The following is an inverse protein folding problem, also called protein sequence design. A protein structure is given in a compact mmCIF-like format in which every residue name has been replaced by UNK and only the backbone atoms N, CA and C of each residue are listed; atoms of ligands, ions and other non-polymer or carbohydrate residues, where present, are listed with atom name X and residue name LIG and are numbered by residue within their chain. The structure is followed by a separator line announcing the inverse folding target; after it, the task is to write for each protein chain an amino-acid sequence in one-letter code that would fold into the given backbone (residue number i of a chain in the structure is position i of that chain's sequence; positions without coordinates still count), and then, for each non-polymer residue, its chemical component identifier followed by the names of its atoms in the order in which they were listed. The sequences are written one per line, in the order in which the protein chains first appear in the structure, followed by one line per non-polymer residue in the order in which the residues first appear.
data_IF_161419934506
#
_entry.id   IF_161419934506
#
_cell.length_a   1.000
_cell.length_b   1.000
_cell.length_c   1.000
_cell.angle_alpha   90.00
_cell.angle_beta   90.00
_cell.angle_gamma   90.00
#
_symmetry.space_group_name_H-M   'P 1'
#
loop_
_entity.id
_entity.type
_entity.pdbx_description
1 polymer ?
#
# COMPACT_ATOMS: atom_id res chain seq x y z
N UNK A 1 1.70 19.15 -15.94
CA UNK A 1 2.47 18.34 -15.28
C UNK A 1 3.74 17.82 -16.79
N UNK A 2 3.31 18.06 -18.00
CA UNK A 2 5.04 18.14 -19.07
C UNK A 2 5.92 18.84 -18.77
N UNK A 3 5.80 20.40 -18.60
CA UNK A 3 6.97 21.15 -17.92
C UNK A 3 7.36 20.86 -17.00
N UNK A 4 6.87 20.27 -15.92
CA UNK A 4 8.18 19.80 -14.95
C UNK A 4 9.00 18.73 -14.98
N UNK A 5 8.36 17.82 -16.04
CA UNK A 5 9.49 16.19 -16.60
C UNK A 5 10.43 16.75 -17.98
N UNK A 6 10.14 18.55 -18.57
CA UNK A 6 10.79 18.99 -19.22
C UNK A 6 12.18 19.57 -18.05
N UNK A 7 11.46 20.24 -17.07
CA UNK A 7 12.32 20.79 -15.98
C UNK A 7 13.69 19.65 -15.33
N UNK A 8 13.13 18.67 -14.86
CA UNK A 8 13.51 17.53 -14.37
C UNK A 8 14.40 16.97 -15.44
N UNK A 9 13.88 16.69 -16.95
CA UNK A 9 15.09 16.37 -17.87
C UNK A 9 15.96 17.30 -18.17
N UNK A 10 15.86 18.04 -18.49
CA UNK A 10 16.84 19.53 -18.39
C UNK A 10 18.25 19.58 -17.24
N UNK A 11 18.02 19.35 -15.85
CA UNK A 11 18.67 19.07 -15.01
C UNK A 11 19.06 17.77 -14.52
N UNK A 12 18.51 16.62 -14.75
CA UNK A 12 18.64 15.16 -14.48
C UNK A 12 19.84 14.34 -15.97
N UNK A 13 19.54 15.08 -17.00
CA UNK A 13 20.20 14.29 -17.39
C UNK A 13 21.84 14.80 -17.79
N UNK A 14 22.31 15.65 -17.72
CA UNK A 14 23.18 16.29 -17.87
C UNK A 14 23.96 15.90 -16.67
N UNK A 15 23.14 16.18 -15.58
CA UNK A 15 24.41 15.25 -14.68
C UNK A 15 24.35 13.87 -14.57
N UNK A 16 23.30 12.98 -14.76
CA UNK A 16 23.68 11.72 -15.33
C UNK A 16 24.57 11.12 -16.10
N UNK A 17 24.47 12.17 -17.25
CA UNK A 17 25.49 11.64 -18.50
C UNK A 17 27.24 12.26 -17.66
N UNK A 18 27.12 13.20 -17.01
CA UNK A 18 28.59 13.33 -16.23
C UNK A 18 29.01 12.22 -15.28
N UNK A 19 27.95 11.89 -14.95
CA UNK A 19 28.12 10.74 -13.81
C UNK A 19 28.74 9.56 -14.92
N UNK A 20 28.52 9.38 -15.50
CA UNK A 20 28.82 8.10 -16.81
C UNK A 20 30.05 8.70 -17.22
N UNK A 21 30.17 9.34 -17.95
CA UNK A 21 31.49 9.97 -18.71
C UNK A 21 32.66 10.29 -17.51
N UNK A 22 32.68 11.12 -16.51
CA UNK A 22 33.40 11.52 -15.60
C UNK A 22 32.89 11.43 -14.11
N UNK A 23 32.55 9.86 -13.64
CA UNK A 23 32.44 9.50 -12.32
C UNK A 23 33.57 10.21 -11.30
N UNK A 24 34.73 10.17 -11.40
CA UNK A 24 35.79 10.43 -10.42
C UNK A 24 35.62 12.05 -10.32
N UNK A 25 35.74 12.79 -11.69
CA UNK A 25 35.30 14.40 -11.81
C UNK A 25 33.89 14.68 -10.75
N UNK A 26 33.14 14.07 -11.22
CA UNK A 26 31.81 14.83 -10.26
C UNK A 26 31.83 14.33 -8.83
N UNK A 27 32.70 13.00 -7.93
CA UNK A 27 33.07 12.97 -7.14
C UNK A 27 33.84 14.03 -6.24
N UNK A 28 34.91 14.46 -7.33
CA UNK A 28 35.55 15.85 -7.05
C UNK A 28 35.02 17.01 -6.93
N UNK A 29 34.07 16.95 -7.41
CA UNK A 29 33.56 18.29 -6.98
C UNK A 29 32.10 18.06 -6.32
N UNK A 30 31.78 16.99 -5.49
CA UNK A 30 30.54 17.15 -4.66
C UNK A 30 30.53 15.95 -3.57
N UNK A 31 32.05 15.36 -3.16
CA UNK A 31 32.24 14.34 -2.41
C UNK A 31 33.65 15.14 -1.88
N UNK A 32 34.44 15.72 -2.67
CA UNK A 32 36.22 15.65 -2.21
C UNK A 32 35.98 16.43 -1.09
N UNK A 33 35.29 17.66 -1.11
CA UNK A 33 35.94 18.78 -0.20
C UNK A 33 35.23 18.21 1.70
N UNK A 34 34.53 16.89 1.70
CA UNK A 34 33.89 16.79 2.94
C UNK A 34 35.57 16.24 3.33
N UNK A 35 36.40 15.77 2.64
CA UNK A 35 37.76 15.13 3.11
C UNK A 35 39.28 16.41 3.67
N UNK A 36 39.77 15.83 4.72
CA UNK A 36 41.19 16.57 4.75
C UNK A 36 42.10 16.60 3.51
N UNK A 37 41.66 15.05 3.02
CA UNK A 37 42.84 14.90 2.07
C UNK A 37 41.96 13.78 1.07
N UNK A 38 41.63 14.35 0.04
CA UNK A 38 40.37 13.69 -0.85
C UNK A 38 41.20 12.76 -1.48
N UNK A 39 42.94 12.91 -2.18
CA UNK A 39 43.44 12.22 -2.79
C UNK A 39 43.46 10.32 -2.08
N UNK A 40 43.46 10.72 -0.87
CA UNK A 40 43.93 9.31 0.24
C UNK A 40 42.66 8.50 0.33
N UNK A 41 41.12 9.48 0.03
CA UNK A 41 39.72 8.80 0.55
C UNK A 41 38.81 8.51 -1.04
N UNK A 42 39.69 9.05 -2.25
CA UNK A 42 39.10 8.79 -3.52
C UNK A 42 38.55 7.44 -3.23
N UNK A 43 36.87 7.31 -3.85
CA UNK A 43 36.68 5.93 -3.97
C UNK A 43 37.49 5.14 -5.13
N UNK A 44 37.33 3.62 -4.48
CA UNK A 44 37.96 2.77 -5.71
C UNK A 44 37.52 2.66 -7.31
N UNK A 45 38.01 1.91 -8.06
CA UNK A 45 37.52 2.16 -9.23
C UNK A 45 36.35 1.08 -9.35
N UNK A 46 35.92 0.26 -8.87
CA UNK A 46 34.75 -0.54 -8.38
C UNK A 46 33.65 0.16 -7.84
N UNK A 47 33.95 1.16 -6.76
CA UNK A 47 32.92 2.01 -6.25
C UNK A 47 32.26 3.06 -7.66
N UNK A 48 33.25 3.56 -8.39
CA UNK A 48 32.74 4.43 -9.27
C UNK A 48 32.55 3.53 -10.61
N UNK A 49 32.85 2.60 -10.70
CA UNK A 49 31.92 1.87 -11.93
C UNK A 49 30.24 1.39 -10.92
N UNK A 50 30.12 1.41 -10.08
CA UNK A 50 28.75 0.92 -9.38
C UNK A 50 28.18 2.09 -9.28
N UNK A 51 28.79 3.18 -9.22
CA UNK A 51 28.15 4.34 -9.49
C UNK A 51 27.71 4.95 -10.32
N UNK A 52 28.51 4.44 -11.68
CA UNK A 52 28.20 4.71 -13.61
C UNK A 52 27.05 3.70 -13.64
N UNK A 53 27.15 2.45 -13.29
CA UNK A 53 26.02 1.83 -13.69
C UNK A 53 24.31 2.69 -12.87
N UNK A 54 24.59 2.98 -11.92
CA UNK A 54 23.35 3.31 -10.98
C UNK A 54 23.10 4.61 -11.78
N UNK A 55 24.04 5.41 -12.54
CA UNK A 55 23.74 6.58 -13.29
C UNK A 55 22.74 6.16 -14.98
N UNK A 56 23.40 5.36 -15.46
CA UNK A 56 22.90 4.40 -16.62
C UNK A 56 21.31 3.62 -16.50
N UNK A 57 21.33 3.16 -14.85
CA UNK A 57 19.81 2.62 -14.89
C UNK A 57 19.15 3.48 -14.04
N UNK A 58 19.59 4.71 -13.81
CA UNK A 58 18.50 6.38 -13.32
C UNK A 58 18.10 7.02 -14.79
N UNK A 59 18.77 6.66 -16.06
CA UNK A 59 18.79 7.51 -17.10
C UNK A 59 18.11 6.52 -17.76
N UNK A 60 17.93 5.36 -17.81
CA UNK A 60 16.53 4.16 -18.38
C UNK A 60 15.26 4.73 -17.74
N UNK A 61 15.22 4.51 -16.42
CA UNK A 61 13.78 5.04 -15.97
C UNK A 61 13.73 6.18 -16.14
N UNK A 62 14.44 7.43 -16.09
CA UNK A 62 14.05 8.73 -16.55
C UNK A 62 13.14 8.81 -18.32
N UNK A 63 14.12 8.16 -18.63
CA UNK A 63 13.35 7.98 -20.60
C UNK A 63 12.00 7.36 -20.33
N UNK A 64 12.05 5.69 -19.65
CA UNK A 64 10.77 4.99 -19.62
C UNK A 64 9.74 5.71 -19.06
N UNK A 65 9.98 6.33 -17.55
CA UNK A 65 9.12 6.72 -17.18
C UNK A 65 8.38 8.41 -17.77
N UNK A 66 9.68 8.86 -18.66
CA UNK A 66 8.60 10.09 -18.75
C UNK A 66 7.97 9.64 -20.35
N UNK A 67 8.32 8.70 -21.05
CA UNK A 67 7.44 7.87 -22.02
C UNK A 67 6.40 7.52 -21.51
N UNK A 68 6.02 6.57 -20.41
CA UNK A 68 4.81 6.10 -20.35
C UNK A 68 3.43 7.41 -19.58
N UNK A 69 4.14 8.22 -18.87
CA UNK A 69 3.80 9.62 -18.00
C UNK A 69 3.18 10.66 -19.63
N UNK A 70 3.88 10.44 -20.67
CA UNK A 70 3.59 11.55 -21.77
C UNK A 70 2.48 11.01 -22.28
N UNK A 71 2.85 9.14 -22.62
CA UNK A 71 1.75 9.24 -23.60
C UNK A 71 0.07 9.06 -22.20
N UNK A 72 0.26 8.73 -21.52
CA UNK A 72 -1.01 9.04 -20.01
C UNK A 72 -1.50 10.73 -20.77
N UNK A 73 -0.77 11.70 -20.51
CA UNK A 73 -1.31 13.14 -20.76
C UNK A 73 -2.07 12.94 -22.21
N UNK A 74 -1.80 12.43 -23.29
CA UNK A 74 -2.38 12.84 -24.49
C UNK A 74 -3.58 12.43 -24.47
N UNK A 75 -3.68 11.02 -23.79
CA UNK A 75 -5.39 10.29 -24.04
C UNK A 75 -6.18 10.74 -22.98
N UNK A 76 -6.04 12.08 -22.14
CA UNK A 76 -6.95 12.72 -21.28
C UNK A 76 -7.15 14.37 -22.53
N UNK A 77 -6.46 14.37 -23.08
CA UNK A 77 -6.75 15.65 -23.92
C UNK A 77 -7.77 15.22 -25.24
N UNK A 78 -7.96 13.70 -25.36
CA UNK A 78 -8.70 13.47 -27.18
C UNK A 78 -9.87 12.65 -26.61
N UNK A 79 -11.01 13.57 -25.83
CA UNK A 79 -12.38 13.38 -26.77
C UNK A 79 -13.60 13.92 -25.77
N UNK A 80 -14.63 13.92 -26.49
CA UNK A 80 -15.30 14.78 -27.76
C UNK A 80 -15.88 15.43 -27.68
N UNK A 81 -16.28 16.77 -28.43
CA UNK A 81 -17.74 16.97 -29.16
C UNK A 81 -18.07 16.54 -30.42
N UNK A 82 -19.04 16.21 -30.92
CA UNK A 82 -19.88 15.73 -31.80
C UNK A 82 -19.62 15.67 -33.45
N UNK A 83 -19.84 15.40 -33.54
CA UNK A 83 -20.79 15.03 -35.17
C UNK A 83 -19.99 14.14 -36.15
N UNK A 84 -20.58 13.40 -37.34
CA UNK A 84 -21.00 13.27 -38.23
C UNK A 84 -19.95 12.45 -39.51
N UNK A 85 -20.61 11.39 -39.96
CA UNK A 85 -20.29 10.26 -41.17
C UNK A 85 -19.21 11.05 -41.69
N UNK A 86 -18.13 10.49 -42.26
CA UNK A 86 -18.06 9.96 -43.86
C UNK A 86 -17.10 8.57 -43.56
N UNK A 87 -17.09 7.57 -44.04
CA UNK A 87 -16.60 6.02 -45.32
C UNK A 87 -15.65 6.96 -45.83
N UNK A 88 -14.26 5.96 -45.23
CA UNK A 88 -13.03 5.92 -46.13
C UNK A 88 -12.63 4.02 -45.95
N UNK A 89 -12.41 3.89 -46.62
CA UNK A 89 -11.78 2.56 -46.56
C UNK A 89 -10.36 2.54 -46.47
N UNK A 90 -9.58 2.15 -45.28
CA UNK A 90 -8.00 2.77 -45.51
C UNK A 90 -7.52 0.71 -44.83
N UNK A 91 -7.08 0.35 -46.13
CA UNK A 91 -6.40 -1.09 -45.37
C UNK A 91 -5.30 -0.86 -44.90
N UNK A 92 -5.77 -1.25 -43.46
CA UNK A 92 -4.68 -1.25 -42.63
C UNK A 92 -4.58 -2.68 -41.50
N UNK A 93 -3.49 -3.38 -41.55
CA UNK A 93 -3.23 -4.51 -41.25
C UNK A 93 -3.80 -4.21 -39.15
N UNK A 94 -4.99 -4.91 -39.38
CA UNK A 94 -5.71 -4.82 -38.22
C UNK A 94 -4.88 -5.40 -36.99
N UNK A 95 -3.90 -4.71 -36.28
CA UNK A 95 -3.34 -5.13 -35.23
C UNK A 95 -4.55 -5.09 -34.12
N UNK A 96 -4.59 -6.30 -34.18
CA UNK A 96 -5.73 -7.00 -32.77
C UNK A 96 -5.78 -5.60 -31.54
N UNK A 97 -6.52 -4.96 -31.04
CA UNK A 97 -6.81 -3.87 -30.36
C UNK A 97 -6.08 -4.32 -29.11
N UNK A 98 -5.34 -3.86 -28.77
CA UNK A 98 -4.17 -4.16 -27.50
C UNK A 98 -5.93 -4.60 -26.21
N UNK A 99 -5.66 -5.99 -26.06
CA UNK A 99 -6.17 -6.90 -24.97
C UNK A 99 -6.18 -5.67 -23.62
N UNK A 100 -7.94 -5.26 -23.34
CA UNK A 100 -7.89 -4.21 -22.26
C UNK A 100 -8.09 -5.29 -21.30
N UNK A 101 -7.59 -5.57 -20.42
CA UNK A 101 -7.87 -6.61 -18.78
C UNK A 101 -9.06 -6.12 -18.53
N UNK A 102 -9.79 -7.20 -18.09
CA UNK A 102 -11.31 -6.57 -17.82
C UNK A 102 -11.46 -7.30 -16.24
N UNK A 103 -10.53 -6.81 -15.76
CA UNK A 103 -10.28 -6.51 -13.98
C UNK A 103 -11.26 -6.41 -13.34
N UNK A 104 -11.91 -7.05 -12.51
CA UNK A 104 -13.60 -6.48 -11.55
C UNK A 104 -12.97 -6.98 -10.27
N UNK A 105 -13.47 -6.34 -9.11
CA UNK A 105 -13.13 -6.13 -7.96
C UNK A 105 -14.89 -6.56 -7.14
N UNK A 106 -15.14 -7.42 -6.80
CA UNK A 106 -16.31 -7.21 -5.86
C UNK A 106 -16.02 -7.73 -4.29
N UNK A 107 -16.72 -7.00 -3.36
CA UNK A 107 -17.29 -7.18 -2.20
C UNK A 107 -18.27 -8.14 -1.94
N UNK A 108 -17.32 -9.68 -1.01
CA UNK A 108 -18.39 -11.22 -0.95
C UNK A 108 -18.96 -10.72 0.45
N UNK A 109 -18.21 -9.90 1.13
CA UNK A 109 -18.70 -9.87 2.74
C UNK A 109 -17.88 -9.64 3.63
N UNK A 110 -18.10 -9.75 4.97
CA UNK A 110 -17.36 -9.63 5.96
C UNK A 110 -15.91 -10.51 6.26
N UNK A 111 -15.02 -10.12 6.27
CA UNK A 111 -13.89 -11.16 7.02
C UNK A 111 -14.08 -11.48 8.21
N UNK A 112 -12.79 -12.32 8.89
CA UNK A 112 -12.35 -12.58 10.16
C UNK A 112 -11.53 -12.13 10.75
N UNK A 113 -11.19 -11.92 11.81
CA UNK A 113 -10.21 -11.09 12.38
C UNK A 113 -9.98 -12.41 13.62
N UNK A 114 -8.52 -12.49 14.18
CA UNK A 114 -8.03 -13.42 15.37
C UNK A 114 -8.34 -12.60 16.56
N UNK A 115 -7.12 -11.79 16.33
CA UNK A 115 -6.95 -10.83 17.32
C UNK A 115 -5.78 -9.59 17.01
N UNK A 116 -5.53 -8.90 18.08
CA UNK A 116 -4.71 -7.56 17.99
C UNK A 116 -3.69 -7.53 19.15
N UNK A 117 -2.56 -6.91 19.09
CA UNK A 117 -2.00 -6.89 20.06
C UNK A 117 -1.34 -5.10 19.95
N UNK A 118 -0.66 -4.48 21.01
CA UNK A 118 -0.07 -3.12 20.83
C UNK A 118 1.24 -2.98 21.27
N UNK A 119 2.16 -3.10 20.70
CA UNK A 119 3.53 -3.15 21.04
C UNK A 119 3.88 -1.74 21.51
N UNK A 120 3.16 -0.82 20.96
CA UNK A 120 3.66 0.60 21.33
C UNK A 120 2.14 1.06 21.59
N UNK A 121 1.79 2.28 22.41
CA UNK A 121 0.57 3.41 22.53
C UNK A 121 -0.15 3.62 21.37
N UNK A 122 0.73 4.27 20.08
CA UNK A 122 0.15 4.56 19.04
C UNK A 122 -0.10 3.71 17.49
N UNK A 123 0.78 1.99 17.97
CA UNK A 123 1.04 0.93 16.73
C UNK A 123 0.11 -0.12 17.65
N UNK A 124 -0.84 -0.73 16.36
CA UNK A 124 -1.90 -1.51 16.72
C UNK A 124 -1.27 -2.18 15.77
N UNK A 125 -1.30 -4.02 16.15
CA UNK A 125 -1.22 -5.12 15.28
C UNK A 125 -2.23 -6.12 14.83
N UNK A 126 -2.55 -6.28 13.96
CA UNK A 126 -3.66 -6.94 13.72
C UNK A 126 -3.61 -8.11 13.30
N UNK A 127 -4.02 -9.67 13.73
CA UNK A 127 -3.79 -10.73 13.39
C UNK A 127 -5.34 -11.37 12.24
N UNK A 128 -5.22 -11.39 10.72
CA UNK A 128 -5.77 -11.37 10.37
C UNK A 128 -6.11 -13.04 9.30
N UNK A 129 -7.16 -13.86 9.02
CA UNK A 129 -6.31 -14.98 8.24
C UNK A 129 -6.04 -14.32 6.32
N UNK A 130 -4.84 -14.97 6.12
CA UNK A 130 -4.71 -14.35 4.87
C UNK A 130 -5.43 -14.36 3.88
N UNK A 131 -5.82 -13.57 2.82
CA UNK A 131 -6.19 -13.63 1.79
C UNK A 131 -5.93 -13.62 0.59
N UNK A 132 -4.54 -12.60 0.03
CA UNK A 132 -3.69 -11.91 -0.84
C UNK A 132 -3.35 -13.16 -1.65
N UNK A 133 -4.11 -13.93 -2.64
CA UNK A 133 -3.78 -14.98 -3.46
C UNK A 133 -4.26 -13.95 -4.95
N UNK A 134 -3.35 -13.02 -4.86
CA UNK A 134 -3.89 -11.85 -6.15
C UNK A 134 -2.94 -12.36 -7.38
N UNK A 135 -3.40 -13.38 -8.26
CA UNK A 135 -2.72 -13.93 -9.03
C UNK A 135 -3.01 -13.24 -10.29
N UNK A 136 -2.66 -13.81 -11.70
CA UNK A 136 -3.17 -13.34 -12.84
C UNK A 136 -4.48 -14.05 -13.48
N UNK A 137 -4.79 -15.00 -12.83
CA UNK A 137 -6.13 -15.65 -12.87
C UNK A 137 -7.04 -15.16 -11.89
N UNK A 138 -6.99 -13.78 -11.26
CA UNK A 138 -7.75 -13.57 -10.65
C UNK A 138 -7.58 -13.99 -8.76
N UNK A 139 -7.75 -13.42 -7.36
CA UNK A 139 -7.49 -14.32 -6.30
C UNK A 139 -8.76 -13.83 -5.38
N UNK A 140 -8.44 -13.92 -4.24
CA UNK A 140 -8.93 -12.81 -2.85
C UNK A 140 -8.17 -11.61 -2.48
N UNK A 141 -8.23 -11.08 -1.53
CA UNK A 141 -7.86 -10.18 -0.73
C UNK A 141 -8.68 -9.49 0.31
N UNK A 142 -8.10 -9.81 1.52
CA UNK A 142 -8.58 -9.26 2.65
C UNK A 142 -7.95 -7.81 2.96
N UNK A 143 -8.95 -6.56 3.21
CA UNK A 143 -8.74 -5.09 3.55
C UNK A 143 -9.18 -5.21 5.08
N UNK A 144 -8.33 -4.30 5.49
CA UNK A 144 -8.25 -4.11 7.13
C UNK A 144 -8.72 -2.80 7.33
N UNK A 145 -9.89 -2.02 7.61
CA UNK A 145 -9.86 -0.31 8.11
C UNK A 145 -9.68 -0.64 9.43
N UNK A 146 -9.21 0.87 10.17
CA UNK A 146 -8.97 1.20 11.63
C UNK A 146 -9.64 2.52 11.54
N UNK A 147 -10.77 2.58 12.47
CA UNK A 147 -11.22 3.95 12.10
C UNK A 147 -11.27 4.19 13.58
N UNK A 148 -10.81 5.27 13.94
CA UNK A 148 -10.30 5.92 15.15
C UNK A 148 -11.35 6.65 15.48
N UNK A 149 -11.83 6.45 16.43
CA UNK A 149 -13.25 7.60 17.29
C UNK A 149 -13.02 7.67 18.68
N UNK A 150 -13.60 8.79 18.61
CA UNK A 150 -13.43 9.53 20.45
C UNK A 150 -13.52 8.21 21.87
N UNK A 151 -14.68 7.22 21.08
CA UNK A 151 -15.07 6.39 22.56
C UNK A 151 -14.90 5.28 22.06
N UNK A 152 -14.06 4.57 20.72
CA UNK A 152 -13.82 3.50 20.45
C UNK A 152 -12.71 3.64 19.23
N UNK A 153 -12.08 2.33 19.35
CA UNK A 153 -11.46 2.04 17.83
C UNK A 153 -12.05 0.94 17.12
N UNK A 154 -12.65 1.13 15.93
CA UNK A 154 -13.90 0.28 15.10
C UNK A 154 -12.62 -0.72 13.97
N UNK A 155 -12.66 -1.53 13.94
CA UNK A 155 -11.75 -2.48 12.79
C UNK A 155 -13.09 -3.14 11.90
N UNK A 156 -13.02 -2.58 10.86
CA UNK A 156 -13.85 -3.39 9.65
C UNK A 156 -12.79 -4.44 9.21
N UNK A 157 -12.74 -5.77 8.88
CA UNK A 157 -12.48 -6.44 7.99
C UNK A 157 -13.41 -6.82 6.64
N UNK A 158 -13.22 -6.20 5.30
CA UNK A 158 -13.68 -7.04 4.12
C UNK A 158 -13.18 -7.44 3.29
N UNK A 159 -13.65 -8.42 2.84
CA UNK A 159 -13.14 -9.86 1.55
C UNK A 159 -13.78 -8.88 0.23
N UNK A 160 -12.51 -9.36 -0.43
CA UNK A 160 -12.83 -9.03 -2.02
C UNK A 160 -12.16 -10.26 -2.95
N UNK A 161 -13.24 -10.14 -3.76
CA UNK A 161 -13.04 -11.43 -4.94
C UNK A 161 -12.35 -10.46 -6.19
N UNK A 162 -11.49 -10.88 -6.68
CA UNK A 162 -10.36 -10.06 -7.89
C UNK A 162 -11.07 -11.28 -9.21
N UNK A 163 -11.68 -10.81 -10.07
CA UNK A 163 -11.14 -11.45 -11.58
C UNK A 163 -9.74 -11.84 -12.21
N UNK A 164 -10.11 -12.67 -13.20
CA UNK A 164 -8.81 -12.55 -14.08
C UNK A 164 -9.47 -11.37 -15.23
N UNK A 165 -7.87 -11.89 -15.86
CA UNK A 165 -8.04 -10.97 -17.33
C UNK A 165 -9.20 -10.49 -17.52
N UNK A 166 -9.57 -11.39 -17.84
CA UNK A 166 -10.76 -12.08 -18.95
C UNK A 166 -12.39 -11.39 -17.70
N UNK A 167 -12.49 -10.82 -16.88
CA UNK A 167 -13.58 -10.40 -15.99
C UNK A 167 -14.09 -11.68 -15.82
N UNK A 168 -14.18 -12.62 -15.14
CA UNK A 168 -14.40 -14.15 -14.80
C UNK A 168 -13.62 -14.30 -12.78
N UNK A 169 -14.35 -14.23 -12.15
CA UNK A 169 -14.28 -14.73 -11.02
C UNK A 169 -14.11 -16.39 -11.10
N UNK A 170 -12.90 -16.56 -10.53
CA UNK A 170 -12.46 -18.21 -10.59
C UNK A 170 -12.57 -18.99 -9.31
N UNK A 171 -12.32 -17.80 -7.96
CA UNK A 171 -11.75 -18.27 -7.04
C UNK A 171 -13.05 -17.36 -5.86
N UNK A 172 -13.33 -18.77 -5.30
CA UNK A 172 -14.42 -18.24 -4.23
C UNK A 172 -13.87 -18.09 -2.77
N UNK A 173 -13.75 -17.06 -2.43
CA UNK A 173 -13.33 -16.74 -1.11
C UNK A 173 -14.13 -17.18 0.04
N UNK A 174 -14.04 -18.15 0.39
CA UNK A 174 -14.73 -18.97 1.41
C UNK A 174 -13.85 -19.06 2.68
N UNK A 175 -14.40 -18.99 3.85
CA UNK A 175 -13.63 -19.52 5.47
C UNK A 175 -12.90 -20.60 5.38
N UNK A 176 -13.45 -21.58 4.51
CA UNK A 176 -13.15 -22.95 4.68
C UNK A 176 -11.70 -22.98 3.87
N UNK A 177 -12.22 -22.52 2.52
CA UNK A 177 -10.62 -23.31 1.74
C UNK A 177 -9.65 -22.30 1.83
N UNK A 178 -9.74 -21.14 2.47
CA UNK A 178 -8.34 -20.70 3.58
C UNK A 178 -7.74 -21.22 4.16
N UNK A 179 -6.93 -22.24 4.47
CA UNK A 179 -6.04 -22.99 4.84
C UNK A 179 -4.88 -22.05 5.88
N UNK A 180 -4.97 -20.57 5.46
CA UNK A 180 -4.01 -19.68 5.73
C UNK A 180 -3.50 -18.74 6.54
N UNK A 181 -2.77 -19.64 6.72
CA UNK A 181 -1.72 -19.34 7.84
C UNK A 181 -1.51 -17.26 8.41
N UNK A 182 -2.03 -16.96 9.48
CA UNK A 182 -2.58 -15.88 9.57
C UNK A 182 -1.30 -14.32 9.14
N UNK A 183 -1.86 -13.17 8.91
CA UNK A 183 -1.09 -12.35 8.30
C UNK A 183 -0.87 -11.24 9.31
N UNK A 184 0.25 -10.49 9.51
CA UNK A 184 -0.06 -9.74 10.44
C UNK A 184 -0.44 -7.93 9.49
N UNK A 185 -1.50 -7.43 9.81
CA UNK A 185 -1.36 -6.10 9.66
C UNK A 185 -1.39 -5.20 10.21
N UNK A 186 -0.07 -3.80 10.19
CA UNK A 186 0.10 -3.14 11.24
C UNK A 186 -0.88 -1.48 10.71
N UNK A 187 -1.20 -0.97 12.02
CA UNK A 187 -1.46 0.24 12.00
C UNK A 187 -1.22 1.17 12.69
N UNK A 188 -0.62 2.24 12.37
CA UNK A 188 -0.48 3.62 13.61
C UNK A 188 -1.44 4.51 13.55
N UNK A 189 -2.20 4.62 14.75
CA UNK A 189 -2.55 5.76 15.42
C UNK A 189 -2.53 6.97 15.54
N UNK A 190 -3.40 7.37 15.32
CA UNK A 190 -3.24 8.81 15.64
C UNK A 190 -3.24 9.26 16.57
N UNK A 191 -4.07 8.78 17.89
CA UNK A 191 -4.26 9.18 19.45
C UNK A 191 -3.59 7.74 20.15
N UNK A 192 -2.96 7.78 21.33
CA UNK A 192 -2.44 6.72 22.22
C UNK A 192 -4.36 5.34 22.31
N UNK A 193 -3.85 4.23 21.97
CA UNK A 193 -4.51 3.69 22.38
C UNK A 193 -5.65 4.39 23.60
N UNK A 194 -5.26 4.02 24.85
CA UNK A 194 -5.90 4.32 26.27
C UNK A 194 -7.17 3.21 26.70
N UNK A 195 -8.31 3.61 27.26
CA UNK A 195 -9.35 2.77 27.91
C UNK A 195 -10.35 2.82 26.90
N UNK A 196 -9.89 3.34 24.87
CA UNK A 196 -10.83 3.05 24.17
C UNK A 196 -10.97 1.06 23.72
N UNK A 197 -12.21 0.61 23.85
CA UNK A 197 -12.59 -0.38 23.57
C UNK A 197 -12.66 -0.61 21.72
N UNK A 198 -11.55 -1.96 21.35
CA UNK A 198 -11.61 -2.26 19.98
C UNK A 198 -12.21 -3.00 19.64
N UNK A 199 -13.38 -2.49 18.54
CA UNK A 199 -14.76 -3.05 18.29
C UNK A 199 -14.54 -3.74 16.62
N UNK A 200 -15.43 -4.52 16.39
CA UNK A 200 -15.65 -5.24 15.30
C UNK A 200 -16.76 -5.99 14.99
N UNK A 201 -17.39 -5.36 13.48
CA UNK A 201 -18.70 -6.36 12.74
C UNK A 201 -18.11 -7.51 12.60
N UNK A 202 -16.69 -7.95 12.03
CA UNK A 202 -16.12 -8.91 11.67
C UNK A 202 -16.35 -10.29 12.21
N UNK A 203 -16.22 -11.67 11.90
CA UNK A 203 -15.82 -12.75 12.57
C UNK A 203 -14.64 -13.11 13.31
N UNK A 204 -15.17 -13.30 14.59
CA UNK A 204 -13.60 -13.67 15.37
C UNK A 204 -13.87 -15.09 15.47
N UNK A 205 -12.11 -15.38 14.95
CA UNK A 205 -12.28 -16.90 15.33
C UNK A 205 -11.02 -17.28 16.45
N UNK A 206 -11.21 -18.49 17.16
CA UNK A 206 -10.22 -18.71 18.19
C UNK A 206 -8.78 -18.47 17.94
N UNK A 207 -8.06 -17.44 18.73
CA UNK A 207 -6.66 -17.43 18.88
C UNK A 207 -5.59 -18.47 18.93
N UNK A 208 -5.93 -19.77 19.75
CA UNK A 208 -5.69 -20.86 20.25
C UNK A 208 -5.11 -21.51 18.55
N UNK A 209 -6.60 -22.02 17.87
CA UNK A 209 -6.36 -22.35 16.38
C UNK A 209 -4.87 -21.40 15.93
N UNK A 210 -4.24 -20.29 16.06
CA UNK A 210 -3.45 -20.13 15.51
C UNK A 210 -1.82 -19.81 16.09
N UNK A 211 -1.69 -20.94 17.17
CA UNK A 211 -0.69 -20.56 17.74
C UNK A 211 -0.66 -19.34 18.90
N UNK A 212 -1.56 -18.49 18.62
CA UNK A 212 -2.00 -17.53 19.64
C UNK A 212 -2.44 -17.55 20.43
N UNK A 213 -1.69 -16.79 22.01
CA UNK A 213 -2.14 -16.84 23.02
C UNK A 213 -3.17 -15.43 23.52
N UNK A 214 -4.57 -16.07 23.98
CA UNK A 214 -5.50 -14.90 24.68
C UNK A 214 -4.71 -13.80 25.77
N UNK A 215 -4.50 -12.84 25.11
CA UNK A 215 -4.23 -11.74 25.99
C UNK A 215 -5.32 -11.34 27.37
N UNK A 216 -4.76 -10.81 28.69
CA UNK A 216 -5.95 -10.47 29.19
C UNK A 216 -6.98 -9.96 28.81
N UNK A 217 -8.29 -10.51 29.53
CA UNK A 217 -9.71 -9.79 28.81
C UNK A 217 -10.10 -8.30 28.89
N UNK A 218 -9.68 -7.59 28.20
CA UNK A 218 -10.20 -5.75 28.32
C UNK A 218 -11.60 -6.21 28.21
N UNK A 219 -12.39 -6.02 29.36
CA UNK A 219 -13.59 -5.97 29.39
C UNK A 219 -13.94 -4.31 28.59
N UNK A 220 -15.03 -4.18 27.89
CA UNK A 220 -15.22 -2.74 27.32
C UNK A 220 -16.27 -2.05 28.45
N UNK A 221 -14.85 -1.21 28.97
CA UNK A 221 -15.59 -0.23 30.10
C UNK A 221 -16.80 0.50 29.45
N UNK A 222 -17.83 0.51 29.69
CA UNK A 222 -18.75 1.70 29.02
C UNK A 222 -17.68 3.32 29.10
N UNK A 223 -17.19 3.70 28.36
CA UNK A 223 -16.46 5.28 28.28
C UNK A 223 -17.99 5.98 28.52
N UNK A 224 -17.61 6.00 30.41
CA UNK A 224 -18.06 7.81 30.96
C UNK A 224 -17.46 8.87 30.77
N UNK A 225 -16.81 9.30 29.67
CA UNK A 225 -16.46 10.95 30.56
C UNK A 225 -16.52 12.17 29.66
N UNK A 226 -17.22 12.98 30.02
CA UNK A 226 -18.00 14.12 29.64
C UNK A 226 -16.37 14.84 29.15
N UNK A 227 -16.40 15.83 27.88
CA UNK A 227 -15.05 16.51 27.92
C UNK A 227 -14.75 17.65 28.46
N UNK A 228 -13.46 17.26 28.47
CA UNK A 228 -13.02 18.39 29.92
C UNK A 228 -12.63 19.73 29.10
N UNK A 229 -12.96 20.93 29.09
CA UNK A 229 -12.96 21.68 28.04
C UNK A 229 -11.35 22.36 27.83
N UNK A 230 -10.87 22.69 27.06
CA UNK A 230 -9.16 22.82 26.09
C UNK A 230 -8.63 21.67 25.60
N UNK A 231 -8.82 20.75 25.47
CA UNK A 231 -7.90 19.96 24.43
C UNK A 231 -8.93 19.64 22.83
N UNK A 232 -8.07 19.21 22.15
CA UNK A 232 -7.94 19.40 20.54
C UNK A 232 -9.34 18.95 20.01
N UNK A 233 -9.86 19.49 18.77
CA UNK A 233 -10.88 18.97 18.12
C UNK A 233 -11.46 17.35 18.25
N UNK A 234 -12.59 17.01 18.84
CA UNK A 234 -12.27 15.21 19.11
C UNK A 234 -12.48 14.31 18.06
N UNK A 235 -11.70 13.33 17.56
CA UNK A 235 -12.43 12.35 16.68
C UNK A 235 -14.32 12.36 16.80
N UNK A 236 -14.54 12.00 15.87
CA UNK A 236 -16.30 11.87 15.61
C UNK A 236 -16.51 11.08 16.43
N UNK A 237 -17.82 11.10 17.82
CA UNK A 237 -18.35 10.38 18.37
C UNK A 237 -19.16 9.64 17.22
N UNK A 238 -19.16 8.40 17.76
CA UNK A 238 -20.13 7.10 16.61
C UNK A 238 -20.85 6.48 17.28
N UNK A 239 -22.30 6.35 17.22
CA UNK A 239 -23.31 5.69 18.05
C UNK A 239 -22.39 4.16 17.22
N UNK A 240 -21.99 3.18 18.80
CA UNK A 240 -21.88 1.65 18.52
C UNK A 240 -22.98 0.92 17.98
N UNK A 241 -22.72 0.18 17.34
CA UNK A 241 -23.64 -0.62 16.78
C UNK A 241 -23.86 -1.60 17.91
N UNK A 242 -24.63 -2.34 18.20
CA UNK A 242 -24.81 -3.37 19.36
C UNK A 242 -24.44 -4.41 19.14
N UNK A 243 -24.40 -4.64 17.65
CA UNK A 243 -24.11 -6.26 17.20
C UNK A 243 -22.20 -6.28 16.91
N UNK A 244 -21.58 -5.18 17.25
CA UNK A 244 -20.39 -4.63 17.30
C UNK A 244 -20.27 -5.55 18.71
N UNK A 245 -18.47 -6.53 18.85
CA UNK A 245 -18.32 -7.58 19.33
C UNK A 245 -16.59 -6.76 19.77
N UNK A 246 -16.27 -6.99 20.78
CA UNK A 246 -15.16 -6.78 21.74
C UNK A 246 -13.77 -7.81 20.87
N UNK A 247 -12.59 -7.23 19.92
CA UNK A 247 -11.62 -7.56 19.50
C UNK A 247 -10.66 -8.46 20.46
N UNK A 248 -10.15 -9.78 20.57
CA UNK A 248 -9.47 -10.13 22.07
C UNK A 248 -8.33 -9.32 21.51
N UNK A 249 -7.71 -9.05 22.69
CA UNK A 249 -6.22 -9.06 23.01
C UNK A 249 -5.39 -10.44 22.86
N UNK A 250 -4.14 -10.21 22.07
CA UNK A 250 -3.43 -11.89 22.10
C UNK A 250 -1.68 -11.15 22.10
N UNK A 251 -1.65 -12.76 22.17
CA UNK A 251 0.07 -12.53 22.46
C UNK A 251 0.82 -13.50 21.85
N UNK A 252 2.15 -13.12 21.38
CA UNK A 252 3.04 -14.60 20.66
C UNK A 252 2.71 -14.16 18.95
N UNK A 253 1.96 -12.51 18.52
CA UNK A 253 2.25 -12.04 17.44
C UNK A 253 3.68 -12.39 16.72
N UNK A 254 4.65 -12.37 17.26
CA UNK A 254 5.98 -12.49 16.45
C UNK A 254 6.18 -14.12 15.51
N UNK A 255 5.28 -14.53 16.29
CA UNK A 255 5.36 -15.93 15.33
C UNK A 255 4.25 -16.02 14.09
N UNK A 256 3.48 -14.57 13.66
CA UNK A 256 2.49 -14.36 12.31
C UNK A 256 3.92 -13.60 11.39
N UNK A 257 4.02 -14.14 10.10
CA UNK A 257 4.30 -13.80 9.08
C UNK A 257 3.85 -12.06 8.74
N UNK A 258 5.34 -11.54 8.69
CA UNK A 258 4.95 -9.94 8.40
C UNK A 258 5.20 -9.72 6.36
N UNK A 259 4.41 -8.87 6.30
CA UNK A 259 4.26 -9.09 4.73
C UNK A 259 4.09 -7.14 4.18
#
# INVERSE_FOLDING_TARGET
MVAYWVIIGCIAVPLLLWQIFNPRGMWEATQAWKYRNPEANEPSDEAHGVAQAGAIFGLVILIGGGLILTNLANDTASKPSASTSSSAASSSTKRPPPYEPKYQRREVGPGTIIGYDHPSELTLRLAVPGARTATILGGCSTVTGVYEHSNAIVISVTRWEESDSEGVYRYHCNDKDTAVRPRLVRRELKEPLGDRPILTAAVIEDPKAHGLTPGPEIRPVPLKENPRPGVQQPLTWVQIDPTWVPVPLVTGMDTVRQY
#
